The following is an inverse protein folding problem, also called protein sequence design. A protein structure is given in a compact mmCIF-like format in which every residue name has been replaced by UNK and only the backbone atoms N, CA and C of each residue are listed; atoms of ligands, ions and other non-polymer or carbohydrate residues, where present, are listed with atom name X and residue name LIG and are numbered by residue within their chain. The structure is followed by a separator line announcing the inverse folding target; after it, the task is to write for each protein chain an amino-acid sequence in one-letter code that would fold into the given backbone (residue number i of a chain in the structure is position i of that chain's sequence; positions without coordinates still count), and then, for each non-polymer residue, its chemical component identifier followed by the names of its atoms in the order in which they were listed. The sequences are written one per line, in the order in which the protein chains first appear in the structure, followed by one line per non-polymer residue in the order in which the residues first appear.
data_IF_086801697258
#
_entry.id   IF_086801697258
#
_cell.length_a   1.000
_cell.length_b   1.000
_cell.length_c   1.000
_cell.angle_alpha   90.00
_cell.angle_beta   90.00
_cell.angle_gamma   90.00
#
_symmetry.space_group_name_H-M   'P 1'
#
loop_
_entity.id
_entity.type
_entity.pdbx_description
1 polymer ?
#
# COMPACT_ATOMS: atom_id res chain seq x y z
N UNK A 1 -35.80 -8.86 -6.19
CA UNK A 1 -35.92 -8.12 -5.21
C UNK A 1 -34.65 -8.92 -4.87
N UNK A 2 -33.46 -7.66 -4.22
CA UNK A 2 -32.15 -7.97 -3.60
C UNK A 2 -32.33 -8.01 -2.31
N UNK A 3 -32.35 -9.01 -1.16
CA UNK A 3 -32.32 -9.28 -0.18
C UNK A 3 -31.99 -7.61 0.77
N UNK A 4 -32.50 -6.87 2.12
CA UNK A 4 -31.78 -5.91 2.29
C UNK A 4 -30.72 -6.24 3.20
N UNK A 5 -30.37 -7.11 3.47
CA UNK A 5 -28.86 -7.91 3.91
C UNK A 5 -27.67 -7.72 2.84
N UNK A 6 -28.10 -7.93 1.47
CA UNK A 6 -27.33 -8.46 0.43
C UNK A 6 -26.89 -6.59 0.39
N UNK A 7 -27.75 -5.50 -0.01
CA UNK A 7 -27.63 -4.30 0.17
C UNK A 7 -26.70 -3.56 0.90
N UNK A 8 -27.47 -3.99 1.84
CA UNK A 8 -26.61 -3.52 3.36
C UNK A 8 -24.91 -3.91 3.57
N UNK A 9 -24.23 -4.78 3.21
CA UNK A 9 -22.91 -5.56 3.03
C UNK A 9 -22.56 -4.94 1.20
N UNK A 10 -22.89 -5.01 0.60
CA UNK A 10 -22.52 -4.24 -0.84
C UNK A 10 -21.93 -2.68 -0.33
N UNK A 11 -22.78 -1.68 0.50
CA UNK A 11 -22.86 -0.65 0.78
C UNK A 11 -21.53 -0.25 1.60
N UNK A 12 -21.41 -1.39 2.58
CA UNK A 12 -20.55 -1.16 3.32
C UNK A 12 -19.07 -1.77 2.73
N UNK A 13 -18.61 -2.85 1.65
CA UNK A 13 -17.54 -3.03 0.78
C UNK A 13 -17.60 -1.86 0.39
N UNK A 14 -18.62 -0.93 -0.74
CA UNK A 14 -18.04 0.56 -1.44
C UNK A 14 -17.50 1.64 -0.21
N UNK A 15 -17.83 1.71 1.03
CA UNK A 15 -17.43 2.57 1.92
C UNK A 15 -16.29 1.82 2.73
N UNK A 16 -15.56 0.59 2.84
CA UNK A 16 -14.10 -0.08 3.05
C UNK A 16 -13.54 0.37 1.95
N UNK A 17 -13.81 -0.02 0.62
CA UNK A 17 -13.17 0.46 -0.47
C UNK A 17 -13.25 2.09 -0.68
N UNK A 18 -13.66 2.68 -0.48
CA UNK A 18 -13.54 4.64 -0.23
C UNK A 18 -12.94 5.26 0.63
N UNK A 19 -12.17 3.80 1.80
CA UNK A 19 -11.82 4.77 2.79
C UNK A 19 -10.85 4.38 2.73
N UNK A 20 -10.32 3.18 2.17
CA UNK A 20 -8.62 2.38 1.70
C UNK A 20 -8.48 2.87 0.67
N UNK A 21 -8.35 3.91 -0.79
CA UNK A 21 -7.87 4.78 -1.06
C UNK A 21 -7.17 5.39 -0.81
N UNK A 22 -7.49 6.70 0.13
CA UNK A 22 -7.04 7.73 0.57
C UNK A 22 -5.14 7.04 1.08
N UNK A 23 -5.40 5.76 2.07
CA UNK A 23 -4.23 4.94 2.70
C UNK A 23 -3.70 4.51 1.66
N UNK A 24 -3.49 3.72 0.41
CA UNK A 24 -3.45 3.35 -0.72
C UNK A 24 -2.38 4.15 -1.46
N UNK A 25 -3.44 5.68 -1.70
CA UNK A 25 -2.26 6.16 -2.08
C UNK A 25 -1.60 7.21 -1.37
N UNK A 26 -1.38 7.33 -0.18
CA UNK A 26 -0.59 7.52 0.74
C UNK A 26 0.46 6.31 0.87
N UNK A 27 0.47 5.18 0.88
CA UNK A 27 1.61 4.17 0.95
C UNK A 27 2.27 4.17 -0.14
N UNK A 28 1.34 4.31 -1.73
CA UNK A 28 2.09 4.61 -2.93
C UNK A 28 3.29 5.83 -2.59
N UNK A 29 2.70 6.87 -2.16
CA UNK A 29 3.57 7.93 -2.39
C UNK A 29 4.51 8.00 -1.40
N UNK A 30 4.55 7.31 -0.52
CA UNK A 30 6.02 6.93 0.93
C UNK A 30 6.96 6.09 0.09
N UNK A 31 5.96 5.02 -0.03
CA UNK A 31 7.40 4.04 -0.87
C UNK A 31 8.10 4.29 -2.28
N UNK A 32 7.72 5.16 -3.29
CA UNK A 32 7.49 4.89 -4.67
C UNK A 32 8.46 6.87 -4.79
N UNK A 33 8.05 7.33 -4.11
CA UNK A 33 8.16 9.45 -4.52
C UNK A 33 8.46 9.65 -3.27
N UNK A 34 8.63 9.71 -2.60
CA UNK A 34 9.52 10.26 -1.34
C UNK A 34 11.23 9.44 -1.31
N UNK A 35 11.97 10.30 -1.73
CA UNK A 35 13.27 10.22 -1.14
C UNK A 35 13.52 10.54 0.50
N UNK A 36 14.20 9.25 1.56
CA UNK A 36 14.47 9.28 2.95
C UNK A 36 15.55 9.73 3.30
N UNK A 37 16.36 10.80 3.97
CA UNK A 37 17.62 11.37 4.78
C UNK A 37 18.24 10.09 5.56
N UNK A 38 17.47 9.28 5.60
CA UNK A 38 17.79 7.90 6.35
C UNK A 38 18.39 7.22 5.37
N UNK A 39 17.68 6.56 4.19
CA UNK A 39 17.95 6.02 2.89
C UNK A 39 19.16 6.80 1.74
N UNK A 40 19.64 8.00 2.49
CA UNK A 40 20.45 8.87 1.71
C UNK A 40 19.96 8.79 0.34
N UNK A 41 18.85 9.59 0.68
CA UNK A 41 17.78 10.13 -0.44
C UNK A 41 17.14 9.35 -1.26
N UNK A 42 17.13 7.60 -1.20
CA UNK A 42 16.94 7.35 -1.77
C UNK A 42 15.13 6.56 -1.53
N UNK A 43 13.81 6.14 -1.94
CA UNK A 43 12.90 5.88 -1.90
C UNK A 43 13.08 4.30 -1.09
N UNK A 44 11.84 3.98 -0.46
CA UNK A 44 11.81 3.00 0.68
C UNK A 44 11.96 1.60 -0.76
N UNK A 45 11.19 1.77 -1.61
CA UNK A 45 11.55 0.82 -2.63
C UNK A 45 12.67 0.89 -3.16
N UNK A 46 13.46 1.60 -3.51
CA UNK A 46 14.71 1.64 -4.08
C UNK A 46 15.74 1.03 -3.37
N UNK A 47 15.44 1.45 -1.92
CA UNK A 47 16.61 0.79 -1.08
C UNK A 47 16.20 -0.79 -0.96
N UNK A 48 14.72 -1.37 -0.42
CA UNK A 48 14.64 -2.65 -0.80
C UNK A 48 14.56 -3.68 -1.85
N UNK A 49 14.58 -2.57 -3.13
CA UNK A 49 15.01 -3.45 -4.52
C UNK A 49 16.67 -3.81 -4.23
N UNK A 50 17.38 -2.85 -3.91
CA UNK A 50 18.48 -2.86 -4.15
C UNK A 50 19.59 -3.98 -2.51
N UNK A 51 18.66 -4.07 -1.75
CA UNK A 51 18.59 -5.38 -0.93
C UNK A 51 18.09 -6.16 -0.79
N UNK A 52 17.23 -6.49 -2.12
CA UNK A 52 16.70 -8.09 -2.29
C UNK A 52 17.67 -8.98 -2.72
N UNK A 53 19.13 -9.19 -3.13
CA UNK A 53 20.14 -10.11 -3.62
C UNK A 53 20.87 -10.04 -2.33
N UNK A 54 20.53 -9.37 -1.18
CA UNK A 54 21.66 -9.87 0.20
C UNK A 54 20.52 -10.42 0.46
N UNK A 55 19.29 -10.02 1.28
CA UNK A 55 18.41 -11.30 1.53
C UNK A 55 18.18 -12.17 1.34
N UNK A 56 17.85 -12.81 -0.08
CA UNK A 56 18.41 -13.75 -0.46
C UNK A 56 19.52 -14.78 -0.36
N UNK A 57 20.32 -14.44 0.02
CA UNK A 57 21.71 -15.08 0.19
C UNK A 57 21.76 -14.84 1.63
N UNK A 58 20.81 -14.74 2.69
CA UNK A 58 21.14 -14.97 3.75
C UNK A 58 19.90 -15.85 3.94
N UNK A 59 19.13 -16.32 3.14
CA UNK A 59 17.94 -17.30 3.66
C UNK A 59 18.75 -18.99 2.98
#
# INVERSE_FOLDING_TARGET
MALPQQQCRTEAHESVGHARRPIGNYIELYNRKRPHSSLADQTPDEACFAMLPAIQSAA
#
